data_IF_656579483783
#
_entry.id   IF_656579483783
#
_cell.length_a   1.000
_cell.length_b   1.000
_cell.length_c   1.000
_cell.angle_alpha   90.00
_cell.angle_beta   90.00
_cell.angle_gamma   90.00
#
_symmetry.space_group_name_H-M   'P 1'
#
loop_
_entity.id
_entity.type
_entity.pdbx_description
1 polymer ?
#
# COMPACT_ATOMS: atom_id res chain seq x y z
N UNK A 1 -19.11 6.43 7.17
CA UNK A 1 -17.86 6.05 7.90
C UNK A 1 -17.13 6.82 7.30
N UNK A 2 -16.24 7.34 8.16
CA UNK A 2 -15.23 8.39 7.93
C UNK A 2 -13.70 8.25 8.24
N UNK A 3 -13.87 6.66 8.02
CA UNK A 3 -12.22 6.06 8.34
C UNK A 3 -11.27 6.80 7.01
N UNK A 4 -9.91 6.46 7.49
CA UNK A 4 -9.24 6.36 6.58
C UNK A 4 -8.65 5.14 5.95
N UNK A 5 -8.87 4.46 5.05
CA UNK A 5 -8.40 3.20 4.24
C UNK A 5 -7.17 3.46 3.98
N UNK A 6 -6.09 2.44 4.55
CA UNK A 6 -4.67 1.93 3.79
C UNK A 6 -4.45 0.77 3.08
N UNK A 7 -4.51 1.03 1.92
CA UNK A 7 -4.20 -0.42 0.99
C UNK A 7 -2.64 -0.69 0.95
N UNK A 8 -2.66 -1.96 1.73
CA UNK A 8 -1.19 -2.28 2.06
C UNK A 8 -1.07 -3.73 1.68
N UNK A 9 0.63 -3.90 1.15
CA UNK A 9 0.32 -4.66 0.48
C UNK A 9 1.70 -5.03 -0.66
N UNK A 10 2.50 -5.82 -1.26
CA UNK A 10 3.55 -5.98 -2.03
C UNK A 10 3.29 -5.25 -3.24
N UNK A 11 4.62 -5.60 -3.68
CA UNK A 11 4.62 -4.74 -5.71
C UNK A 11 3.94 -5.72 -6.38
N UNK A 12 3.02 -4.78 -7.14
CA UNK A 12 2.19 -6.32 -7.98
C UNK A 12 0.40 -6.96 -7.32
N UNK A 13 0.80 -6.40 -5.75
CA UNK A 13 -0.73 -6.42 -5.43
C UNK A 13 -1.79 -6.44 -5.39
N UNK A 14 -1.80 -4.81 -6.62
CA UNK A 14 -2.83 -4.02 -7.20
C UNK A 14 -3.01 -2.62 -5.94
N UNK A 15 -2.31 -2.39 -5.41
CA UNK A 15 -2.60 -1.23 -4.48
C UNK A 15 -3.16 -0.41 -5.07
N UNK A 16 -2.73 0.46 -5.84
CA UNK A 16 -3.16 1.40 -6.47
C UNK A 16 -4.28 1.53 -7.57
N UNK A 17 -4.56 0.25 -8.58
CA UNK A 17 -5.82 0.21 -8.90
C UNK A 17 -6.99 -0.08 -8.38
N UNK A 18 -6.82 -1.18 -7.00
CA UNK A 18 -7.88 -0.83 -5.95
C UNK A 18 -7.84 0.24 -5.14
N UNK A 19 -7.31 1.18 -5.16
CA UNK A 19 -7.31 2.56 -4.20
C UNK A 19 -8.04 3.31 -4.95
N UNK A 20 -7.80 3.65 -6.25
CA UNK A 20 -8.32 4.29 -7.07
C UNK A 20 -9.82 3.86 -6.76
N UNK A 21 -10.48 2.79 -7.24
CA UNK A 21 -11.56 2.18 -7.32
C UNK A 21 -12.14 2.25 -6.01
N UNK A 22 -11.60 1.97 -5.33
CA UNK A 22 -12.28 1.81 -3.59
C UNK A 22 -12.58 3.69 -3.80
N UNK A 23 -11.85 4.15 -3.48
CA UNK A 23 -11.65 5.78 -3.30
C UNK A 23 -12.84 6.03 -4.37
N UNK A 24 -13.22 6.06 -5.50
CA UNK A 24 -14.21 6.62 -6.31
C UNK A 24 -15.50 5.60 -5.93
N UNK A 25 -16.04 5.13 -5.79
CA UNK A 25 -16.82 4.49 -5.12
C UNK A 25 -17.43 4.89 -3.76
N UNK A 26 -16.61 5.23 -3.18
CA UNK A 26 -16.99 5.58 -1.58
C UNK A 26 -16.88 7.40 -1.56
N UNK A 27 -16.65 7.63 -2.56
CA UNK A 27 -16.41 9.43 -2.85
C UNK A 27 -15.64 9.52 -1.63
N UNK A 28 -14.09 8.72 -1.99
CA UNK A 28 -13.04 9.82 -1.33
C UNK A 28 -11.81 9.95 -2.28
N UNK A 29 -11.09 10.82 -1.48
CA UNK A 29 -9.86 11.72 -2.31
C UNK A 29 -8.60 9.98 -1.79
N UNK A 30 -7.95 9.91 -3.25
CA UNK A 30 -7.06 8.38 -3.36
C UNK A 30 -5.80 9.40 -3.34
N UNK A 31 -4.93 8.91 -2.69
CA UNK A 31 -3.14 9.27 -2.65
C UNK A 31 -2.59 8.34 -2.57
N UNK A 32 -1.49 8.15 -3.72
CA UNK A 32 -0.58 6.89 -3.57
C UNK A 32 0.56 7.04 -2.57
N UNK A 33 1.05 6.70 -1.93
CA UNK A 33 1.99 6.57 -1.00
C UNK A 33 3.44 6.57 -1.61
N UNK A 34 3.79 6.04 -2.93
CA UNK A 34 4.94 6.37 -3.60
C UNK A 34 5.14 7.51 -3.69
N UNK A 35 4.34 8.21 -4.13
CA UNK A 35 4.73 9.53 -4.87
C UNK A 35 5.41 10.22 -3.72
N UNK A 36 5.08 10.20 -2.53
CA UNK A 36 5.81 10.72 -1.06
C UNK A 36 7.40 10.82 -1.18
N UNK A 37 8.01 9.54 -1.68
CA UNK A 37 9.05 9.22 -1.35
C UNK A 37 10.39 10.30 -1.68
N UNK A 38 11.43 10.54 -1.14
CA UNK A 38 12.70 11.23 -1.57
C UNK A 38 13.04 10.91 -2.65
N UNK A 39 13.80 12.09 -3.56
CA UNK A 39 14.84 11.40 -4.96
C UNK A 39 15.48 10.37 -4.64
N UNK A 40 16.29 11.06 -3.49
CA UNK A 40 17.39 9.44 -2.88
C UNK A 40 16.31 8.26 -2.56
N UNK A 41 15.63 8.40 -2.05
CA UNK A 41 14.80 6.94 -2.25
C UNK A 41 14.27 6.15 -3.21
N UNK A 42 13.68 7.04 -4.51
CA UNK A 42 13.03 6.79 -5.90
C UNK A 42 14.46 6.39 -6.67
N UNK A 43 15.64 6.92 -6.10
CA UNK A 43 17.03 6.32 -6.86
C UNK A 43 17.54 5.16 -6.39
N UNK A 44 17.34 5.05 -5.14
CA UNK A 44 18.02 3.83 -4.52
C UNK A 44 16.72 2.75 -5.05
N UNK A 45 15.61 2.79 -5.39
CA UNK A 45 14.64 1.69 -5.51
C UNK A 45 14.43 1.54 -6.99
N UNK A 46 15.15 2.46 -8.19
CA UNK A 46 15.27 2.10 -9.41
C UNK A 46 16.69 1.59 -9.37
N UNK A 47 17.76 1.47 -8.99
CA UNK A 47 19.00 0.71 -8.71
C UNK A 47 18.52 -0.56 -7.99
N UNK A 48 17.28 -0.99 -7.96
CA UNK A 48 17.06 -2.75 -7.29
C UNK A 48 17.62 -2.89 -5.53
N UNK A 49 17.95 -1.46 -4.93
CA UNK A 49 18.37 -1.39 -3.99
C UNK A 49 16.97 -1.70 -2.55
N UNK A 50 16.99 -2.05 -1.89
CA UNK A 50 15.56 -1.85 -0.78
C UNK A 50 16.04 -1.03 0.10
N UNK A 51 15.31 -0.59 0.24
CA UNK A 51 15.23 0.78 1.21
C UNK A 51 15.46 0.22 2.95
N UNK A 52 16.04 1.38 3.90
CA UNK A 52 16.01 0.87 5.22
C UNK A 52 15.28 1.51 5.84
N UNK A 53 14.98 0.85 7.26
CA UNK A 53 13.94 1.95 8.03
C UNK A 53 14.54 3.25 8.61
N UNK A 54 15.39 3.94 8.18
CA UNK A 54 15.49 4.75 8.59
C UNK A 54 15.78 5.32 7.17
N UNK A 55 15.39 5.36 5.68
CA UNK A 55 15.17 5.69 4.70
C UNK A 55 14.16 5.81 4.61
N UNK A 56 12.86 5.21 5.46
CA UNK A 56 11.46 5.02 5.40
C UNK A 56 10.73 6.14 6.60
N UNK A 57 11.90 6.87 7.38
CA UNK A 57 11.23 7.50 8.35
C UNK A 57 10.66 8.84 7.37
N UNK A 58 11.59 9.64 6.62
CA UNK A 58 10.61 10.75 6.51
C UNK A 58 9.57 10.40 5.45
N UNK A 59 9.41 9.32 4.65
CA UNK A 59 8.79 8.93 4.08
C UNK A 59 6.86 8.80 5.10
N UNK A 60 7.27 8.18 6.21
CA UNK A 60 6.30 7.37 7.49
C UNK A 60 5.75 9.39 7.54
N UNK A 61 6.59 10.19 7.66
CA UNK A 61 6.45 11.35 8.77
C UNK A 61 5.60 12.13 7.60
N UNK A 62 5.95 11.74 6.38
CA UNK A 62 5.16 12.75 5.25
C UNK A 62 3.66 11.84 5.17
N UNK A 63 3.45 11.09 5.02
CA UNK A 63 2.41 10.15 4.57
C UNK A 63 1.54 10.10 6.14
N UNK A 64 2.10 10.66 7.86
CA UNK A 64 0.86 10.93 8.81
C UNK A 64 0.72 12.25 8.63
N UNK A 65 0.87 13.17 8.37
CA UNK A 65 1.07 14.60 7.82
C UNK A 65 0.34 14.84 6.67
N UNK A 66 -0.08 13.89 5.29
CA UNK A 66 -1.05 13.65 5.14
C UNK A 66 -2.21 13.13 5.38
N UNK A 67 -2.61 12.18 5.90
CA UNK A 67 -3.95 11.55 7.02
C UNK A 67 -3.82 12.77 7.80
N UNK A 68 -3.70 13.45 8.37
CA UNK A 68 -4.25 14.45 9.34
C UNK A 68 -4.80 15.07 8.84
N UNK A 69 -3.89 16.10 7.75
CA UNK A 69 -4.54 17.01 6.93
C UNK A 69 -5.93 16.48 5.64
N UNK A 70 -6.19 15.25 5.73
CA UNK A 70 -6.65 15.77 4.52
C UNK A 70 -8.16 14.36 4.70
N UNK A 71 -7.64 13.49 6.11
CA UNK A 71 -8.50 12.85 6.13
C UNK A 71 -9.99 13.13 6.59
N UNK A 72 -10.99 11.90 5.53
CA UNK A 72 -10.63 11.02 5.47
C UNK A 72 -9.96 10.72 4.13
N UNK A 73 -9.53 9.82 3.51
CA UNK A 73 -8.84 8.96 2.32
C UNK A 73 -8.67 8.24 2.19
N UNK A 74 -8.27 7.36 0.95
CA UNK A 74 -7.67 6.19 0.66
C UNK A 74 -6.04 6.09 -0.03
N UNK A 75 -5.64 5.90 0.77
CA UNK A 75 -3.81 5.62 0.52
C UNK A 75 -3.16 4.41 0.13
N UNK A 76 -2.89 4.33 -0.66
CA UNK A 76 -2.00 3.09 -0.65
C UNK A 76 -0.55 3.38 -0.89
N UNK A 77 -0.38 2.10 0.22
CA UNK A 77 0.85 2.53 1.03
C UNK A 77 1.45 0.77 1.22
N UNK A 78 2.28 0.79 1.05
CA UNK A 78 2.89 -0.68 1.10
C UNK A 78 2.82 -1.38 2.94
N UNK A 79 3.19 -0.63 3.61
CA UNK A 79 3.15 -0.50 5.13
C UNK A 79 3.99 -1.59 5.55
N UNK A 80 4.87 -2.44 4.86
CA UNK A 80 4.64 -3.87 5.07
C UNK A 80 5.28 -4.24 6.92
N UNK A 81 5.68 -3.95 7.36
CA UNK A 81 6.27 -3.74 8.96
C UNK A 81 4.98 -3.31 10.31
N UNK A 82 4.43 -3.82 11.00
CA UNK A 82 4.01 -3.56 11.70
C UNK A 82 4.57 -2.48 12.38
N UNK A 83 5.42 -1.94 12.43
CA UNK A 83 6.19 -0.50 13.39
C UNK A 83 5.59 0.56 11.99
N UNK A 84 5.72 0.02 10.65
CA UNK A 84 5.46 1.44 9.95
C UNK A 84 3.86 1.47 9.91
N UNK A 85 3.42 0.02 10.05
CA UNK A 85 1.32 1.04 10.22
C UNK A 85 1.24 1.19 11.87
N UNK A 86 2.32 1.09 12.83
CA UNK A 86 1.90 1.85 13.97
C UNK A 86 2.34 3.34 13.58
N UNK A 87 3.25 3.47 13.03
CA UNK A 87 3.38 5.14 13.12
C UNK A 87 2.63 5.86 12.12
N UNK A 88 2.12 4.92 11.48
CA UNK A 88 0.99 5.79 10.64
C UNK A 88 -0.63 6.13 11.38
N UNK A 89 -0.82 4.61 12.27
CA UNK A 89 -1.99 4.86 13.21
C UNK A 89 -1.84 5.75 14.49
N UNK A 90 -0.71 6.61 14.99
CA UNK A 90 -0.74 7.61 15.93
C UNK A 90 -0.95 8.63 15.33
N UNK A 91 -1.25 9.03 13.97
CA UNK A 91 -1.77 10.12 13.53
C UNK A 91 -3.51 10.19 12.96
N UNK A 92 -3.99 8.72 13.47
CA UNK A 92 -5.04 8.68 13.48
C UNK A 92 -5.36 7.44 13.70
N UNK A 93 -6.54 7.33 15.16
CA UNK A 93 -6.69 5.94 15.58
C UNK A 93 -8.06 5.05 14.78
N UNK A 94 -8.14 5.78 13.78
CA UNK A 94 -9.59 5.43 13.03
C UNK A 94 -9.02 4.67 11.82
N UNK A 95 -8.11 4.83 11.60
CA UNK A 95 -6.94 3.95 10.33
C UNK A 95 -7.55 2.49 10.40
N UNK A 96 -7.79 2.00 8.74
CA UNK A 96 -8.36 0.77 8.95
C UNK A 96 -7.34 0.30 7.90
N UNK A 97 -6.52 -0.68 7.92
CA UNK A 97 -5.45 -1.77 7.44
C UNK A 97 -6.39 -2.10 6.42
N UNK A 98 -5.81 -2.32 4.87
CA UNK A 98 -6.61 -3.69 3.97
C UNK A 98 -5.75 -4.20 3.16
N UNK A 99 -5.32 -5.57 3.97
CA UNK A 99 -4.34 -6.06 3.42
C UNK A 99 -4.91 -7.05 1.99
N UNK A 100 -3.60 -6.40 0.87
CA UNK A 100 -4.31 -7.30 -0.05
C UNK A 100 -3.20 -8.67 -0.25
N UNK A 101 -3.42 -9.71 -0.08
CA UNK A 101 -3.01 -10.91 -0.10
C UNK A 101 -2.24 -11.82 -1.43
N UNK A 102 -1.15 -11.80 -2.01
CA UNK A 102 -1.25 -12.49 -3.44
C UNK A 102 -0.17 -13.52 -3.26
N UNK A 103 -0.05 -14.35 -4.15
CA UNK A 103 1.08 -15.42 -3.92
C UNK A 103 2.56 -14.92 -4.51
N UNK A 104 3.25 -14.82 -3.94
CA UNK A 104 5.00 -14.62 -4.71
C UNK A 104 5.29 -14.60 -6.97
N UNK A 105 4.31 -15.86 -6.94
CA UNK A 105 4.72 -15.99 -8.29
C UNK A 105 3.44 -14.87 -9.14
N UNK A 106 2.40 -14.76 -8.40
CA UNK A 106 1.56 -13.79 -8.91
C UNK A 106 1.96 -12.41 -9.09
N UNK A 107 2.30 -12.25 -8.13
CA UNK A 107 3.13 -10.42 -8.07
C UNK A 107 4.33 -10.35 -8.90
N UNK A 108 5.42 -11.27 -9.04
CA UNK A 108 6.32 -11.65 -10.07
C UNK A 108 5.62 -11.46 -11.33
N UNK A 109 4.82 -12.51 -11.98
CA UNK A 109 4.00 -12.08 -13.45
C UNK A 109 3.54 -10.94 -13.73
N UNK A 110 2.89 -10.11 -12.53
CA UNK A 110 2.29 -8.84 -12.96
C UNK A 110 3.38 -7.96 -12.96
N UNK A 111 4.52 -7.57 -12.61
CA UNK A 111 5.74 -6.65 -12.51
C UNK A 111 6.36 -7.08 -13.65
N UNK A 112 6.16 -8.53 -13.95
CA UNK A 112 7.04 -8.32 -15.34
C UNK A 112 6.40 -8.27 -16.79
N UNK A 113 4.54 -7.74 -16.85
CA UNK A 113 3.88 -7.56 -17.63
C UNK A 113 3.75 -6.05 -17.87
N UNK A 114 4.63 -5.13 -16.65
CA UNK A 114 4.34 -3.73 -17.16
C UNK A 114 5.48 -3.52 -17.46
N UNK A 115 5.33 -2.55 -19.02
CA UNK A 115 6.50 -2.05 -19.53
C UNK A 115 6.81 -0.84 -19.12
N UNK A 116 6.00 0.05 -18.28
CA UNK A 116 6.16 1.35 -17.46
C UNK A 116 6.71 0.85 -15.97
N UNK A 117 6.94 -0.35 -15.87
CA UNK A 117 7.43 -0.76 -14.29
C UNK A 117 8.39 -1.04 -14.34
N UNK A 118 9.45 -0.07 -13.51
CA UNK A 118 10.63 -0.35 -13.17
C UNK A 118 11.40 -1.21 -12.50
N UNK A 119 10.55 -1.09 -10.88
CA UNK A 119 11.10 -1.96 -10.54
C UNK A 119 11.64 -3.52 -10.80
N UNK A 120 13.07 -3.57 -9.67
CA UNK A 120 13.51 -5.17 -10.49
C UNK A 120 12.58 -5.78 -9.62
N UNK A 121 12.81 -6.98 -10.31
CA UNK A 121 12.73 -8.37 -9.42
C UNK A 121 13.13 -8.92 -7.74
N UNK A 122 14.14 -8.49 -7.85
CA UNK A 122 14.89 -8.47 -6.63
C UNK A 122 14.29 -7.29 -5.41
N UNK A 123 13.73 -6.15 -5.78
CA UNK A 123 13.00 -5.39 -4.89
C UNK A 123 11.69 -6.35 -4.30
N UNK A 124 11.14 -7.24 -5.24
CA UNK A 124 9.82 -7.95 -5.12
C UNK A 124 10.37 -8.89 -3.66
N UNK A 125 11.21 -8.95 -4.29
CA UNK A 125 11.69 -10.48 -3.07
C UNK A 125 12.34 -9.64 -1.78
N UNK A 126 12.95 -8.71 -1.62
CA UNK A 126 13.12 -8.31 -0.74
C UNK A 126 11.82 -7.84 0.54
N UNK A 127 10.46 -7.03 -0.50
CA UNK A 127 9.48 -6.92 0.25
C UNK A 127 8.54 -8.11 0.99
N UNK A 128 8.48 -9.51 0.28
CA UNK A 128 8.15 -10.68 0.86
C UNK A 128 8.99 -11.16 2.40
N UNK A 129 10.78 -10.58 1.81
CA UNK A 129 10.95 -11.02 3.47
C UNK A 129 10.95 -9.97 4.49
N UNK A 130 10.29 -8.82 4.39
CA UNK A 130 10.29 -7.65 5.25
C UNK A 130 8.77 -7.63 5.65
N UNK A 131 7.47 -8.38 4.61
CA UNK A 131 6.44 -8.45 5.18
C UNK A 131 6.13 -8.68 6.33
N UNK A 132 5.41 -8.29 7.41
CA UNK A 132 5.02 -9.34 8.34
C UNK A 132 3.69 -8.61 8.54
N UNK A 133 2.96 -9.89 8.13
CA UNK A 133 1.34 -10.27 7.53
C UNK A 133 0.34 -9.41 9.13
N UNK A 134 -0.46 -8.56 8.79
CA UNK A 134 -1.27 -7.82 9.75
C UNK A 134 -2.07 -8.64 10.26
N UNK A 135 -2.55 -8.60 11.77
CA UNK A 135 -3.52 -9.64 12.50
C UNK A 135 -4.52 -8.73 12.68
N UNK A 136 -4.60 -7.19 12.59
CA UNK A 136 -5.91 -6.09 12.67
C UNK A 136 -6.47 -5.90 12.08
N UNK A 137 -6.05 -6.15 10.12
CA UNK A 137 -6.31 -5.60 9.03
C UNK A 137 -7.51 -6.53 8.11
N UNK A 138 -8.63 -5.72 7.33
CA UNK A 138 -9.42 -6.55 6.24
C UNK A 138 -8.32 -7.53 5.33
N UNK A 139 -8.22 -8.98 5.61
CA UNK A 139 -7.71 -9.63 4.59
C UNK A 139 -8.34 -9.88 3.09
N UNK A 140 -7.61 -9.58 1.89
CA UNK A 140 -8.33 -9.69 0.76
C UNK A 140 -7.56 -10.75 -0.06
N UNK A 141 -7.90 -12.15 -0.65
CA UNK A 141 -7.53 -12.70 -1.34
C UNK A 141 -7.20 -11.67 -3.14
N UNK A 142 -6.27 -11.32 -3.36
CA UNK A 142 -5.77 -10.08 -4.08
C UNK A 142 -5.75 -10.99 -5.90
N UNK A 143 -5.81 -11.94 -5.89
CA UNK A 143 -5.64 -12.95 -7.60
C UNK A 143 -6.88 -12.53 -8.52
N UNK A 144 -8.11 -12.17 -7.46
CA UNK A 144 -9.26 -11.72 -8.53
C UNK A 144 -9.10 -10.57 -9.45
N UNK A 145 -10.35 -10.19 -9.90
CA UNK A 145 -10.18 -8.46 -10.24
C UNK A 145 -10.66 -7.82 -9.53
N UNK A 146 -9.71 -6.27 -9.96
CA UNK A 146 -10.19 -5.49 -9.35
C UNK A 146 -11.57 -5.24 -8.72
N UNK A 147 -12.52 -5.19 -9.80
CA UNK A 147 -14.15 -4.97 -9.31
C UNK A 147 -14.20 -5.58 -8.46
N UNK A 148 -13.98 -7.18 -8.61
CA UNK A 148 -14.27 -8.22 -7.38
C UNK A 148 -14.18 -8.14 -5.90
N UNK A 149 -12.89 -7.47 -6.01
CA UNK A 149 -12.41 -7.10 -4.55
C UNK A 149 -13.21 -6.17 -4.27
N UNK A 150 -12.66 -4.72 -5.31
CA UNK A 150 -13.78 -3.91 -4.77
C UNK A 150 -15.11 -3.97 -3.68
N UNK A 151 -16.16 -4.59 -4.71
CA UNK A 151 -17.14 -5.03 -4.38
C UNK A 151 -17.15 -5.94 -2.81
N UNK A 152 -16.24 -7.09 -2.98
CA UNK A 152 -15.50 -7.75 -1.28
C UNK A 152 -15.87 -6.86 -0.58
N UNK A 153 -14.56 -5.50 -0.56
CA UNK A 153 -14.28 -4.44 0.36
C UNK A 153 -15.78 -3.70 0.70
N UNK A 154 -16.48 -3.32 0.02
CA UNK A 154 -17.73 -2.73 0.27
C UNK A 154 -18.63 -3.68 1.21
N UNK A 155 -18.39 -4.73 0.93
CA UNK A 155 -19.32 -5.62 2.18
C UNK A 155 -19.12 -6.04 3.52
N UNK A 156 -17.63 -5.68 3.50
CA UNK A 156 -16.70 -5.61 5.10
C UNK A 156 -16.70 -4.12 5.32
N UNK A 157 -16.93 -3.33 4.58
CA UNK A 157 -17.43 -1.36 5.26
C UNK A 157 -18.50 -1.00 5.35
N UNK A 158 -18.98 -1.91 4.95
CA UNK A 158 -20.99 -1.07 5.29
C UNK A 158 -21.39 -1.75 6.45
#
# INVERSE_FOLDING_TARGET
MNSTLVIMGVSGSGKSTIGKLLAERLSLRFFDGDDFHSENNVQKMSLGRPLTDHDREDWLASLAELIVAEKPIVLACSALKKKYREHLSQSDISLRFIFLDIPYEVARKRLASREDHFMPVSLLDSQFETLQRPQNAINIQAEKSASAIVDELENFLS
#
